data_IF_479761398128
#
_entry.id   IF_479761398128
#
_cell.length_a   1.000
_cell.length_b   1.000
_cell.length_c   1.000
_cell.angle_alpha   90.00
_cell.angle_beta   90.00
_cell.angle_gamma   90.00
#
_symmetry.space_group_name_H-M   'P 1'
#
loop_
_entity.id
_entity.type
_entity.pdbx_description
1 polymer ?
#
# COMPACT_ATOMS: atom_id res chain seq x y z
N UNK A 1 15.21 -2.27 -12.89
CA UNK A 1 14.46 -1.97 -14.22
C UNK A 1 13.07 -1.49 -13.65
N UNK A 2 11.96 -0.58 -13.11
CA UNK A 2 10.71 -0.47 -13.48
C UNK A 2 10.06 0.93 -14.11
N UNK A 3 8.92 0.32 -14.29
CA UNK A 3 8.37 0.85 -15.45
C UNK A 3 8.35 2.32 -15.77
N UNK A 4 8.75 2.97 -14.70
CA UNK A 4 9.11 4.53 -14.41
C UNK A 4 10.43 4.75 -15.34
N UNK A 5 11.54 4.08 -15.04
CA UNK A 5 12.92 3.92 -15.60
C UNK A 5 12.64 4.07 -17.13
N UNK A 6 11.75 2.71 -17.22
CA UNK A 6 11.28 2.66 -19.20
C UNK A 6 10.90 3.87 -19.44
N UNK A 7 10.18 4.92 -18.89
CA UNK A 7 9.42 5.91 -19.84
C UNK A 7 9.81 6.70 -19.69
N UNK A 8 10.62 7.52 -18.91
CA UNK A 8 11.50 8.33 -18.53
C UNK A 8 13.01 8.03 -19.76
N UNK A 9 13.36 6.93 -19.93
CA UNK A 9 14.24 6.39 -21.16
C UNK A 9 13.00 6.78 -22.74
N UNK A 10 12.19 6.30 -22.55
CA UNK A 10 11.00 6.01 -23.92
C UNK A 10 10.54 7.77 -24.42
N UNK A 11 11.22 9.00 -23.48
CA UNK A 11 11.30 10.64 -23.81
C UNK A 11 10.73 10.81 -25.06
N UNK A 12 9.44 11.23 -24.53
CA UNK A 12 8.03 11.52 -25.35
C UNK A 12 7.41 10.54 -25.99
N UNK A 13 7.63 9.29 -26.36
CA UNK A 13 7.48 8.29 -26.91
C UNK A 13 6.00 7.99 -26.20
N UNK A 14 5.32 8.21 -24.90
CA UNK A 14 4.86 8.21 -23.74
C UNK A 14 3.88 9.33 -23.39
N UNK A 15 2.93 9.10 -24.28
CA UNK A 15 2.49 10.67 -23.82
C UNK A 15 1.04 10.91 -22.94
N UNK A 16 0.42 9.51 -22.97
CA UNK A 16 -0.54 9.26 -22.09
C UNK A 16 -0.35 8.77 -20.68
N UNK A 17 0.65 8.78 -19.97
CA UNK A 17 1.01 8.10 -18.74
C UNK A 17 1.21 6.81 -18.48
N UNK A 18 2.03 6.30 -17.27
CA UNK A 18 1.29 4.91 -17.10
C UNK A 18 0.28 4.67 -16.21
N UNK A 19 -0.17 3.23 -16.29
CA UNK A 19 -1.07 3.33 -15.14
C UNK A 19 -1.44 1.27 -14.77
N UNK A 20 -1.59 1.21 -13.29
CA UNK A 20 -1.82 -0.21 -13.02
C UNK A 20 -3.03 -0.64 -13.25
N UNK A 21 -3.29 -1.65 -14.04
CA UNK A 21 -4.63 -2.48 -13.66
C UNK A 21 -4.74 -3.52 -13.08
N UNK A 22 -6.06 -3.93 -12.86
CA UNK A 22 -6.33 -4.86 -11.88
C UNK A 22 -6.61 -6.40 -12.88
N UNK A 23 -5.78 -7.51 -12.62
CA UNK A 23 -6.32 -8.94 -13.31
C UNK A 23 -7.83 -8.92 -12.61
N UNK A 24 -8.48 -9.30 -13.79
CA UNK A 24 -9.97 -10.00 -13.95
C UNK A 24 -11.07 -8.47 -13.99
N UNK A 25 -10.65 -7.77 -13.74
CA UNK A 25 -11.13 -6.14 -13.39
C UNK A 25 -10.65 -5.21 -14.67
N UNK A 26 -10.16 -5.62 -15.46
CA UNK A 26 -9.06 -4.67 -16.84
C UNK A 26 -10.10 -3.79 -17.46
N UNK A 27 -9.73 -2.20 -17.81
CA UNK A 27 -10.78 -1.51 -18.48
C UNK A 27 -10.45 -1.86 -19.44
N UNK A 28 -11.74 -1.50 -20.63
CA UNK A 28 -11.73 -1.83 -22.22
C UNK A 28 -10.65 -1.52 -23.23
N UNK A 29 -10.68 -0.57 -22.56
CA UNK A 29 -8.88 0.37 -23.76
C UNK A 29 -7.54 -0.60 -23.54
N UNK A 30 -7.75 -1.69 -22.40
CA UNK A 30 -6.81 -2.32 -21.93
C UNK A 30 -6.96 -3.68 -22.55
N UNK A 31 -8.30 -4.14 -23.07
CA UNK A 31 -8.74 -5.64 -23.13
C UNK A 31 -8.58 -5.28 -24.83
N UNK A 32 -9.15 -4.48 -25.38
CA UNK A 32 -9.10 -4.07 -26.81
C UNK A 32 -7.92 -4.32 -27.88
N UNK A 33 -6.23 -4.41 -27.09
CA UNK A 33 -4.96 -4.29 -27.37
C UNK A 33 -4.79 -5.79 -27.73
N UNK A 34 -5.81 -6.58 -27.07
CA UNK A 34 -5.46 -8.45 -27.10
C UNK A 34 -6.58 -8.80 -28.09
N UNK A 35 -6.07 -9.39 -29.00
CA UNK A 35 -6.82 -10.80 -29.95
C UNK A 35 -7.95 -11.49 -29.08
N UNK A 36 -7.16 -12.03 -28.54
CA UNK A 36 -7.57 -13.05 -27.84
C UNK A 36 -7.92 -12.25 -26.00
N UNK A 37 -8.72 -11.79 -25.13
CA UNK A 37 -8.75 -11.63 -23.80
C UNK A 37 -9.91 -12.44 -22.96
N UNK A 38 -8.79 -13.17 -22.05
CA UNK A 38 -10.21 -13.80 -21.60
C UNK A 38 -10.42 -13.50 -19.96
N UNK A 39 -11.34 -12.79 -20.07
CA UNK A 39 -11.19 -12.05 -18.34
C UNK A 39 -11.77 -13.38 -17.32
N UNK A 40 -10.75 -13.92 -16.41
CA UNK A 40 -10.86 -15.22 -15.00
C UNK A 40 -11.50 -14.43 -14.32
N UNK A 41 -12.84 -15.01 -14.37
CA UNK A 41 -14.20 -14.62 -13.49
C UNK A 41 -13.33 -15.13 -11.80
N UNK A 42 -13.15 -15.53 -11.44
CA UNK A 42 -12.60 -16.13 -10.48
C UNK A 42 -12.17 -15.11 -9.22
N UNK A 43 -10.59 -14.74 -10.51
CA UNK A 43 -9.76 -13.58 -10.26
C UNK A 43 -10.63 -12.13 -9.80
N UNK A 44 -11.99 -11.94 -10.53
CA UNK A 44 -12.45 -10.58 -11.09
C UNK A 44 -13.55 -10.86 -9.43
N UNK A 45 -14.13 -11.95 -8.99
CA UNK A 45 -15.16 -12.04 -7.55
C UNK A 45 -13.90 -11.58 -6.97
N UNK A 46 -12.42 -12.31 -6.52
CA UNK A 46 -11.70 -11.92 -5.52
C UNK A 46 -11.31 -10.47 -5.05
N UNK A 47 -11.21 -9.83 -6.75
CA UNK A 47 -11.06 -8.59 -6.34
C UNK A 47 -12.30 -7.24 -6.66
N UNK A 48 -13.27 -7.85 -6.20
CA UNK A 48 -14.79 -7.22 -6.13
C UNK A 48 -14.71 -7.17 -4.72
N UNK A 49 -14.45 -8.41 -3.76
CA UNK A 49 -14.71 -9.06 -2.43
C UNK A 49 -13.96 -7.90 -2.17
N UNK A 50 -12.48 -7.78 -2.70
CA UNK A 50 -11.51 -6.91 -1.85
C UNK A 50 -12.27 -4.97 -2.10
N UNK A 51 -13.29 -4.64 -2.73
CA UNK A 51 -13.75 -3.76 -3.19
C UNK A 51 -13.32 -2.77 -4.16
N UNK A 52 -12.84 -3.35 -5.10
CA UNK A 52 -12.21 -3.15 -6.44
C UNK A 52 -12.86 -2.91 -7.38
N UNK A 53 -13.14 -2.08 -7.81
CA UNK A 53 -13.96 -2.02 -9.39
C UNK A 53 -13.48 -2.56 -10.94
N UNK A 54 -14.85 -2.17 -11.38
CA UNK A 54 -14.29 -2.91 -12.80
C UNK A 54 -14.04 -1.45 -13.50
N UNK A 55 -12.57 -2.06 -14.13
CA UNK A 55 -12.29 -0.85 -15.20
C UNK A 55 -11.58 0.42 -14.76
N UNK A 56 -10.98 -0.44 -13.04
CA UNK A 56 -10.52 1.03 -12.05
C UNK A 56 -8.78 0.58 -13.15
N UNK A 57 -8.65 2.12 -13.44
CA UNK A 57 -7.10 1.85 -13.56
C UNK A 57 -6.51 3.54 -12.61
N UNK A 58 -5.37 3.15 -12.10
CA UNK A 58 -4.46 3.66 -10.89
C UNK A 58 -3.25 4.58 -11.47
N UNK A 59 -2.87 5.69 -11.57
CA UNK A 59 -2.04 6.33 -11.68
C UNK A 59 -0.66 5.42 -11.18
N UNK A 60 0.98 5.19 -12.32
CA UNK A 60 1.64 4.15 -11.84
C UNK A 60 2.33 5.07 -10.39
N UNK A 61 2.20 6.54 -10.37
CA UNK A 61 2.88 7.18 -9.29
C UNK A 61 2.05 7.01 -8.02
N UNK A 62 0.91 6.92 -7.95
CA UNK A 62 -0.04 6.40 -6.73
C UNK A 62 0.40 5.13 -6.60
N UNK A 63 0.51 4.04 -7.41
CA UNK A 63 0.79 2.80 -7.08
C UNK A 63 1.60 2.34 -6.72
N UNK A 64 3.06 3.73 -6.95
CA UNK A 64 4.35 3.45 -6.66
C UNK A 64 4.66 3.64 -4.83
N UNK A 65 3.63 5.12 -4.69
CA UNK A 65 3.88 5.52 -3.24
C UNK A 65 3.41 4.97 -2.32
N UNK A 66 2.12 4.15 -3.12
CA UNK A 66 1.53 3.04 -1.70
C UNK A 66 2.24 1.82 -2.09
N UNK A 67 3.02 1.29 -2.61
CA UNK A 67 4.20 0.46 -2.52
C UNK A 67 5.20 0.71 -1.76
N UNK A 68 5.89 2.21 -2.02
CA UNK A 68 6.95 2.53 -1.13
C UNK A 68 6.92 3.30 -0.05
N UNK A 69 5.66 3.51 0.20
CA UNK A 69 5.36 4.32 1.57
C UNK A 69 5.78 3.18 2.67
N UNK A 70 6.94 3.84 3.80
CA UNK A 70 7.63 2.87 4.66
C UNK A 70 6.74 3.55 5.54
N UNK A 71 6.68 4.67 5.81
CA UNK A 71 6.00 5.32 7.35
C UNK A 71 4.52 5.75 6.95
N UNK A 72 3.57 5.54 8.25
CA UNK A 72 2.83 5.87 8.21
C UNK A 72 1.71 6.63 9.23
N UNK A 73 0.85 7.63 9.03
CA UNK A 73 0.79 7.80 10.13
C UNK A 73 -0.14 7.34 11.44
N UNK A 74 -0.03 7.81 12.81
CA UNK A 74 -0.98 6.71 13.56
C UNK A 74 -2.64 6.72 13.19
N UNK A 75 -3.23 7.59 12.77
CA UNK A 75 -4.11 7.60 12.51
C UNK A 75 -4.60 6.62 10.97
N UNK A 76 -3.78 5.93 10.52
CA UNK A 76 -3.53 5.81 9.14
C UNK A 76 -3.72 3.92 9.77
N UNK A 77 -2.97 3.48 10.66
CA UNK A 77 -2.49 2.44 11.25
C UNK A 77 -3.58 1.82 12.26
N UNK A 78 -4.38 3.36 13.25
CA UNK A 78 -5.07 2.98 14.03
C UNK A 78 -6.48 2.59 13.48
N UNK A 79 -6.80 2.76 11.93
CA UNK A 79 -8.03 3.10 10.97
C UNK A 79 -8.21 1.39 10.96
N UNK A 80 -9.93 1.44 11.34
CA UNK A 80 -10.62 0.49 10.57
C UNK A 80 -9.99 -0.44 9.46
N UNK A 81 -9.77 0.14 8.27
CA UNK A 81 -9.11 -0.20 6.96
C UNK A 81 -7.32 -0.11 7.08
N UNK A 82 -6.86 -0.30 7.68
CA UNK A 82 -5.16 -0.59 7.57
C UNK A 82 -4.84 -0.63 6.37
N UNK A 83 -3.51 0.17 5.66
CA UNK A 83 -3.17 -0.07 4.52
C UNK A 83 -2.91 -1.42 4.31
N UNK A 84 -2.71 -1.50 2.64
CA UNK A 84 -2.39 -2.95 2.58
C UNK A 84 -0.99 -3.43 2.76
N UNK A 85 -0.74 -4.86 3.00
CA UNK A 85 0.46 -4.82 3.42
C UNK A 85 1.35 -4.31 5.05
N UNK A 86 0.42 -3.62 5.73
CA UNK A 86 1.33 -3.39 7.29
C UNK A 86 1.10 -4.63 7.86
N UNK A 87 2.14 -5.00 9.09
CA UNK A 87 1.98 -5.81 9.64
C UNK A 87 1.04 -5.40 10.99
N UNK A 88 -0.35 -5.90 11.29
CA UNK A 88 -0.62 -5.77 12.80
C UNK A 88 -0.38 -5.77 13.90
N UNK A 89 1.14 -6.64 13.84
CA UNK A 89 1.48 -6.74 15.01
C UNK A 89 2.44 -6.23 15.50
N UNK A 90 3.09 -5.25 14.61
CA UNK A 90 4.26 -3.95 14.37
C UNK A 90 4.04 -3.04 14.04
N UNK A 91 2.99 -2.53 14.46
CA UNK A 91 2.42 -1.35 14.40
C UNK A 91 3.40 0.18 13.94
N UNK A 92 4.25 0.07 15.37
CA UNK A 92 5.45 0.58 16.24
C UNK A 92 6.46 0.82 14.94
N UNK A 93 6.52 -0.25 13.88
CA UNK A 93 7.85 0.01 13.18
C UNK A 93 7.49 1.13 11.62
N UNK A 94 6.00 0.97 11.33
CA UNK A 94 5.59 1.78 10.24
C UNK A 94 5.28 3.62 11.23
N UNK A 95 5.82 3.56 11.91
CA UNK A 95 5.24 5.48 12.28
C UNK A 95 7.46 5.64 12.28
N UNK A 96 7.07 7.20 11.98
CA UNK A 96 8.63 8.15 11.95
C UNK A 96 8.80 7.91 13.17
N UNK A 97 9.77 8.60 13.47
CA UNK A 97 10.83 8.93 14.93
C UNK A 97 9.93 10.20 15.72
N UNK A 98 9.40 10.88 14.96
CA UNK A 98 8.45 11.99 15.45
C UNK A 98 7.44 11.70 15.61
N UNK A 99 6.78 10.75 14.83
CA UNK A 99 5.13 10.25 15.24
C UNK A 99 5.47 9.28 16.56
N UNK A 100 6.42 8.50 16.68
CA UNK A 100 7.01 7.37 17.57
C UNK A 100 6.84 8.33 19.02
N UNK A 101 7.76 9.01 19.07
CA UNK A 101 7.95 10.26 20.05
C UNK A 101 6.94 10.47 20.71
N UNK A 102 6.42 11.44 19.46
CA UNK A 102 4.49 12.22 19.99
C UNK A 102 3.42 11.20 20.82
N UNK A 103 3.35 10.23 20.27
CA UNK A 103 2.53 9.36 20.49
C UNK A 103 3.39 8.44 22.25
N UNK A 104 4.15 7.84 22.14
CA UNK A 104 5.32 7.14 23.20
C UNK A 104 5.42 7.74 24.33
N UNK A 105 5.86 9.24 24.12
CA UNK A 105 6.64 9.93 24.73
C UNK A 105 8.16 9.43 25.21
N UNK A 106 8.54 8.82 24.37
CA UNK A 106 9.66 7.72 24.76
C UNK A 106 10.71 7.60 23.04
N UNK A 107 11.20 7.88 22.95
CA UNK A 107 12.65 7.74 22.15
C UNK A 107 12.10 5.88 21.97
N UNK A 108 12.15 5.35 19.92
CA UNK A 108 12.32 3.89 19.72
C UNK A 108 13.27 3.23 20.46
N UNK A 109 14.54 3.73 20.66
CA UNK A 109 15.69 3.51 21.09
C UNK A 109 15.26 2.73 22.70
N UNK A 110 14.66 3.23 23.50
CA UNK A 110 14.24 3.49 24.42
C UNK A 110 13.27 2.07 24.70
N UNK A 111 12.38 2.44 23.50
CA UNK A 111 10.85 1.37 23.75
C UNK A 111 11.47 -0.31 23.16
N UNK A 112 12.67 -0.33 22.48
CA UNK A 112 13.35 -1.14 21.87
C UNK A 112 13.83 -2.43 22.85
N UNK A 113 14.76 -1.54 23.94
CA UNK A 113 14.86 -1.99 24.90
C UNK A 113 14.19 -2.52 26.30
N UNK A 114 12.73 -2.48 26.22
CA UNK A 114 12.30 -3.10 26.81
C UNK A 114 11.92 -4.49 26.68
N UNK A 115 11.40 -5.44 27.66
CA UNK A 115 11.20 -6.68 27.30
C UNK A 115 9.82 -6.68 26.32
N UNK A 116 9.80 -7.65 25.48
CA UNK A 116 8.60 -7.81 24.61
C UNK A 116 6.94 -7.85 25.40
N UNK A 117 6.71 -8.29 26.32
CA UNK A 117 5.99 -7.84 27.21
C UNK A 117 5.11 -6.69 27.94
N UNK A 118 6.12 -5.68 27.78
CA UNK A 118 6.35 -4.25 28.42
C UNK A 118 5.64 -3.22 27.25
N UNK A 119 6.34 -3.97 25.78
CA UNK A 119 6.76 -3.68 24.18
C UNK A 119 4.81 -3.52 24.72
N UNK A 120 4.44 -4.54 24.07
CA UNK A 120 2.84 -5.14 23.86
C UNK A 120 2.29 -4.42 24.88
N UNK A 121 2.23 -4.29 25.97
CA UNK A 121 1.38 -3.51 27.17
C UNK A 121 0.81 -1.91 26.54
N UNK A 122 2.50 -1.46 26.17
CA UNK A 122 2.25 -0.06 26.04
C UNK A 122 2.11 -0.35 24.37
N UNK A 123 2.02 -0.79 23.84
CA UNK A 123 1.15 -1.06 22.51
C UNK A 123 -0.53 -1.20 22.78
N UNK A 124 -0.76 -1.70 23.35
CA UNK A 124 -2.20 -1.71 23.95
C UNK A 124 -2.52 -0.56 24.67
N UNK A 125 -1.81 0.11 25.34
CA UNK A 125 -2.11 1.12 25.62
C UNK A 125 -2.10 2.66 24.84
N UNK A 126 -1.49 2.59 23.78
CA UNK A 126 -1.25 3.45 22.75
C UNK A 126 -2.04 2.94 21.56
N UNK A 127 -3.13 1.46 21.47
CA UNK A 127 -3.88 1.50 20.20
C UNK A 127 -3.49 0.64 18.99
N UNK A 128 -2.04 0.34 19.31
CA UNK A 128 -1.26 -0.10 18.20
C UNK A 128 -1.46 -1.58 18.21
N UNK A 129 -2.39 -2.32 18.36
CA UNK A 129 -2.47 -3.42 19.01
C UNK A 129 -4.06 -4.13 17.84
#
# INVERSE_FOLDING_TARGET
DTTLSYIEAANERITKGAYVVQAGLEPSCFTTHFPFWNRRQSIAEIQRKEGKKDGEKKPIEKALEALTKKFYSFKELTSDNPPDGVDPSKLETYLTDEDFEENFQMPRDLFGLFPGWKQDILKKAFGLF
#
